data_IF_491591594261
#
_entry.id   IF_491591594261
#
_cell.length_a   1.000
_cell.length_b   1.000
_cell.length_c   1.000
_cell.angle_alpha   90.00
_cell.angle_beta   90.00
_cell.angle_gamma   90.00
#
_symmetry.space_group_name_H-M   'P 1'
#
loop_
_entity.id
_entity.type
_entity.pdbx_description
1 polymer ?
#
# COMPACT_ATOMS: atom_id res chain seq x y z
N UNK A 1 -0.54 23.49 -20.14
CA UNK A 1 -1.09 22.35 -19.61
C UNK A 1 -0.47 21.35 -18.76
N UNK A 2 -0.90 21.47 -17.63
CA UNK A 2 0.07 20.77 -16.57
C UNK A 2 -0.29 18.96 -16.21
N UNK A 3 0.83 18.89 -16.69
CA UNK A 3 0.83 17.39 -16.75
C UNK A 3 0.57 16.52 -15.42
N UNK A 4 -0.89 15.95 -15.60
CA UNK A 4 -1.19 15.22 -14.08
C UNK A 4 -0.14 13.89 -13.95
N UNK A 5 0.93 14.57 -12.98
CA UNK A 5 1.79 13.27 -12.87
C UNK A 5 1.78 12.45 -11.84
N UNK A 6 1.11 11.00 -12.33
CA UNK A 6 0.77 9.94 -11.67
C UNK A 6 2.14 9.18 -11.37
N UNK A 7 2.16 8.56 -10.25
CA UNK A 7 2.99 7.86 -9.87
C UNK A 7 2.28 6.42 -9.28
N UNK A 8 2.63 5.65 -9.55
CA UNK A 8 2.23 3.99 -9.07
C UNK A 8 3.90 3.47 -8.64
N UNK A 9 2.93 2.94 -7.06
CA UNK A 9 4.10 2.47 -6.42
C UNK A 9 3.63 0.73 -5.78
N UNK A 10 4.67 -0.33 -5.97
CA UNK A 10 4.06 -1.31 -5.60
C UNK A 10 4.24 -1.85 -4.11
N UNK A 11 3.77 -1.69 -3.13
CA UNK A 11 4.03 -1.65 -1.83
C UNK A 11 3.45 -3.12 -1.34
N UNK A 12 4.92 -4.24 -0.82
CA UNK A 12 4.71 -5.94 -0.52
C UNK A 12 4.33 -5.84 1.10
N UNK A 13 3.17 -6.46 1.36
CA UNK A 13 2.92 -7.04 2.84
C UNK A 13 4.21 -7.53 3.49
N UNK A 14 4.70 -6.66 4.99
CA UNK A 14 5.51 -7.18 5.59
C UNK A 14 4.98 -7.26 6.78
N UNK A 15 3.51 -6.98 7.48
CA UNK A 15 3.58 -7.49 8.47
C UNK A 15 1.73 -7.36 8.36
N UNK A 16 1.24 -9.00 8.34
CA UNK A 16 -0.07 -8.70 8.56
C UNK A 16 -0.88 -8.34 10.19
N UNK A 17 -2.66 -8.27 9.76
CA UNK A 17 -2.95 -7.51 11.41
C UNK A 17 -3.12 -8.89 11.64
N UNK A 18 -3.05 -9.06 13.09
CA UNK A 18 -3.44 -10.29 13.59
C UNK A 18 -4.70 -10.29 14.18
N UNK A 19 -5.48 -8.89 14.72
CA UNK A 19 -7.20 -8.82 15.27
C UNK A 19 -7.48 -7.84 14.47
N UNK A 20 -7.36 -6.55 15.36
CA UNK A 20 -8.06 -5.22 14.51
C UNK A 20 -7.05 -4.29 14.22
N UNK A 21 -6.90 -3.95 13.25
CA UNK A 21 -6.20 -3.06 12.34
C UNK A 21 -6.33 -3.14 11.23
N UNK A 22 -4.92 -2.39 10.39
CA UNK A 22 -4.30 -2.67 9.16
C UNK A 22 -3.04 -3.54 8.63
N UNK A 23 -3.18 -4.37 7.56
CA UNK A 23 -2.46 -4.74 7.21
C UNK A 23 -1.08 -3.88 6.63
N UNK A 24 0.32 -4.01 7.18
CA UNK A 24 1.53 -3.35 6.67
C UNK A 24 2.22 -3.50 5.47
N UNK A 25 2.18 -2.47 4.32
CA UNK A 25 2.99 -2.90 3.72
C UNK A 25 3.86 -1.56 3.57
N UNK A 26 5.06 -2.22 2.38
CA UNK A 26 6.43 -1.61 2.70
C UNK A 26 6.86 -1.52 0.79
N UNK A 27 6.99 0.17 0.77
CA UNK A 27 7.79 0.20 -0.68
C UNK A 27 8.78 0.86 -0.77
N UNK A 28 10.11 0.46 -1.25
CA UNK A 28 11.28 1.32 -1.21
C UNK A 28 11.08 2.45 -2.65
N UNK A 29 11.09 3.77 -2.42
CA UNK A 29 11.01 4.60 -3.19
C UNK A 29 11.81 5.65 -2.95
N UNK A 30 13.02 5.81 -4.37
CA UNK A 30 14.30 6.24 -3.95
C UNK A 30 15.09 6.29 -2.86
N UNK A 31 15.26 4.94 -2.81
CA UNK A 31 16.38 4.66 -1.32
C UNK A 31 15.43 4.87 -0.07
N UNK A 32 14.45 5.48 0.07
CA UNK A 32 13.25 5.68 1.14
C UNK A 32 12.91 4.44 1.60
N UNK A 33 12.15 4.11 2.81
CA UNK A 33 11.44 3.34 2.86
C UNK A 33 10.09 3.60 3.25
N UNK A 34 8.78 3.97 2.63
CA UNK A 34 7.52 4.28 2.50
C UNK A 34 6.68 2.97 3.13
N UNK A 35 5.59 3.34 4.25
CA UNK A 35 5.49 2.29 4.79
C UNK A 35 3.81 2.93 4.83
N UNK A 36 2.55 2.25 4.54
CA UNK A 36 1.39 2.29 4.56
C UNK A 36 0.82 0.76 5.88
N UNK A 37 -0.48 1.47 5.95
CA UNK A 37 -1.37 0.58 6.65
C UNK A 37 -3.21 0.72 6.27
N UNK A 38 -3.07 -0.55 5.61
CA UNK A 38 -4.80 -0.56 4.86
C UNK A 38 -5.19 -1.31 6.09
N UNK A 39 -6.73 -1.18 6.65
CA UNK A 39 -7.77 -1.98 7.22
C UNK A 39 -8.27 -2.90 6.53
N UNK A 40 -8.29 -4.30 6.57
CA UNK A 40 -8.27 -5.50 6.35
C UNK A 40 -9.51 -5.39 5.84
N UNK A 41 -10.48 -4.40 6.08
CA UNK A 41 -11.75 -4.50 4.98
C UNK A 41 -11.30 -4.30 3.92
N UNK A 42 -10.38 -3.77 3.25
CA UNK A 42 -9.25 -3.13 1.82
C UNK A 42 -8.58 -4.27 1.28
N UNK A 43 -7.71 -4.77 2.20
CA UNK A 43 -6.61 -5.48 2.12
C UNK A 43 -6.28 -7.08 1.97
N UNK A 44 -7.81 -7.11 2.21
CA UNK A 44 -8.18 -8.80 2.32
C UNK A 44 -8.62 -9.03 1.56
N UNK A 45 -8.89 -10.18 0.54
CA UNK A 45 -10.26 -11.27 -0.25
C UNK A 45 -9.55 -12.84 0.90
N UNK A 46 -11.29 -13.19 1.24
CA UNK A 46 -11.52 -13.87 1.96
C UNK A 46 -10.94 -14.19 3.06
N UNK A 47 -10.60 -13.16 3.70
CA UNK A 47 -9.73 -13.31 5.37
C UNK A 47 -8.39 -13.34 4.90
N UNK A 48 -8.02 -13.49 3.78
CA UNK A 48 -6.50 -13.48 3.43
C UNK A 48 -6.05 -11.67 2.93
N UNK A 49 -4.61 -11.71 3.63
CA UNK A 49 -3.78 -10.16 2.92
C UNK A 49 -3.76 -10.38 1.91
N UNK A 50 -3.62 -9.41 0.79
CA UNK A 50 -2.97 -9.07 -0.28
C UNK A 50 -1.76 -9.32 -0.08
N UNK A 51 -0.62 -9.99 -0.92
CA UNK A 51 0.73 -9.88 -0.71
C UNK A 51 1.20 -8.64 -0.99
N UNK A 52 0.73 -8.22 -2.32
CA UNK A 52 1.01 -6.71 -2.45
C UNK A 52 -0.06 -5.86 -3.11
N UNK A 53 0.15 -4.42 -3.19
CA UNK A 53 -0.79 -3.45 -3.23
C UNK A 53 -0.22 -2.40 -4.27
N UNK A 54 -0.99 -2.14 -5.16
CA UNK A 54 -0.45 -1.12 -6.19
C UNK A 54 -1.47 0.14 -5.89
N UNK A 55 -0.58 1.43 -5.21
CA UNK A 55 -1.19 2.54 -5.02
C UNK A 55 -0.91 4.07 -5.98
N UNK A 56 -1.54 4.57 -6.64
CA UNK A 56 -1.47 5.39 -7.57
C UNK A 56 -1.56 6.84 -6.18
N UNK A 57 -0.22 7.50 -6.86
CA UNK A 57 -0.38 9.32 -5.84
C UNK A 57 -0.42 10.27 -7.24
N UNK A 58 -1.32 10.54 -7.29
CA UNK A 58 -1.70 11.90 -7.89
C UNK A 58 -1.39 13.34 -7.35
N UNK A 59 -0.45 14.31 -7.48
CA UNK A 59 -0.18 15.17 -6.94
C UNK A 59 -2.00 16.06 -7.67
N UNK A 60 -1.84 16.99 -6.29
CA UNK A 60 -3.36 18.08 -6.31
C UNK A 60 -2.55 19.49 -6.91
#
# INVERSE_FOLDING_TARGET
MSENKQTNLIFKLTRPAKSKGGDRYEATVQGDIMSIYLPQSISRVGGQPAQSVNITITPQ
#
